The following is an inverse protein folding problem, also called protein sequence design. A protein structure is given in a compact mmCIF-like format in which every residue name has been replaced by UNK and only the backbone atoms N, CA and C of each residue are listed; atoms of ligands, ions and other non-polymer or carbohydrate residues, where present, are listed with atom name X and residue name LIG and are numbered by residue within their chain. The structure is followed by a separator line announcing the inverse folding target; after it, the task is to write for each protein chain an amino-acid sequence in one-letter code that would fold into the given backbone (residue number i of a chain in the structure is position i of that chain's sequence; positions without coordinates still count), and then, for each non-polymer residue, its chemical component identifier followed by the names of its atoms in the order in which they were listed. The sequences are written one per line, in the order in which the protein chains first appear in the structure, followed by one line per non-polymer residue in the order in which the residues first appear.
data_IF_037306559722
#
_entry.id   IF_037306559722
#
_cell.length_a   1.000
_cell.length_b   1.000
_cell.length_c   1.000
_cell.angle_alpha   90.00
_cell.angle_beta   90.00
_cell.angle_gamma   90.00
#
_symmetry.space_group_name_H-M   'P 1'
#
loop_
_entity.id
_entity.type
_entity.pdbx_description
1 polymer ?
#
# COMPACT_ATOMS: atom_id res chain seq x y z
N UNK A 1 10.37 -33.04 48.91
CA UNK A 1 11.63 -33.22 48.50
C UNK A 1 12.25 -34.09 49.33
N UNK A 2 13.37 -34.58 48.63
CA UNK A 2 14.16 -35.81 48.47
C UNK A 2 15.24 -35.82 49.79
N UNK A 3 16.12 -36.08 50.60
CA UNK A 3 17.38 -35.94 51.44
C UNK A 3 18.12 -35.36 50.41
N UNK A 4 18.74 -36.17 49.26
CA UNK A 4 19.34 -35.54 48.09
C UNK A 4 19.26 -34.61 47.41
N UNK A 5 17.51 -33.87 47.37
CA UNK A 5 17.28 -32.21 46.98
C UNK A 5 17.67 -31.50 47.84
N UNK A 6 17.30 -31.70 49.22
CA UNK A 6 17.40 -30.44 50.00
C UNK A 6 19.17 -30.55 50.36
N UNK A 7 19.72 -31.39 50.10
CA UNK A 7 21.32 -30.89 50.33
C UNK A 7 21.75 -30.25 48.86
N UNK A 8 21.28 -30.66 48.18
CA UNK A 8 21.43 -29.76 46.07
C UNK A 8 20.99 -28.05 46.91
N UNK A 9 19.73 -28.21 47.19
CA UNK A 9 19.29 -26.87 47.70
C UNK A 9 19.88 -26.22 48.36
N UNK A 10 20.33 -26.68 49.27
CA UNK A 10 21.35 -26.17 51.01
C UNK A 10 22.53 -25.89 50.17
N UNK A 11 23.37 -26.54 50.12
CA UNK A 11 24.58 -25.87 49.19
C UNK A 11 24.66 -25.09 47.90
N UNK A 12 23.12 -25.08 46.89
CA UNK A 12 23.05 -24.02 46.27
C UNK A 12 22.77 -22.48 46.84
N UNK A 13 21.94 -22.86 48.23
CA UNK A 13 21.96 -21.52 48.91
C UNK A 13 23.15 -21.19 49.28
N UNK A 14 23.88 -21.68 49.95
CA UNK A 14 24.86 -21.48 50.77
C UNK A 14 26.58 -20.68 49.30
N UNK A 15 25.97 -21.59 48.17
CA UNK A 15 26.66 -20.57 47.29
C UNK A 15 26.15 -18.92 46.63
N UNK A 16 24.92 -18.96 46.64
CA UNK A 16 24.49 -17.62 46.93
C UNK A 16 24.62 -16.46 48.07
N UNK A 17 24.63 -17.23 48.92
CA UNK A 17 24.63 -16.62 50.06
C UNK A 17 26.55 -15.66 50.53
N UNK A 18 26.66 -14.46 50.61
CA UNK A 18 27.69 -13.83 51.03
C UNK A 18 27.88 -13.69 52.88
N UNK A 19 26.62 -13.25 53.14
CA UNK A 19 26.77 -13.39 54.13
C UNK A 19 25.68 -14.52 55.16
N UNK A 20 25.65 -14.62 56.63
CA UNK A 20 25.41 -15.44 57.25
C UNK A 20 23.56 -14.71 57.42
N UNK A 21 23.17 -13.56 57.54
CA UNK A 21 21.78 -13.15 57.33
C UNK A 21 21.20 -13.58 55.72
N UNK A 22 21.74 -13.31 54.92
CA UNK A 22 21.60 -13.63 53.39
C UNK A 22 21.32 -15.41 53.45
N UNK A 23 22.08 -15.79 54.05
CA UNK A 23 21.91 -17.54 54.27
C UNK A 23 20.95 -17.63 54.93
N UNK A 24 20.16 -17.46 56.21
CA UNK A 24 19.12 -17.87 56.89
C UNK A 24 17.58 -17.11 56.48
N UNK A 25 18.33 -15.87 55.85
CA UNK A 25 16.94 -16.03 54.97
C UNK A 25 16.44 -16.78 53.64
N UNK A 26 17.54 -17.38 52.65
CA UNK A 26 17.29 -17.56 51.85
C UNK A 26 16.52 -19.59 52.52
N UNK A 27 17.01 -20.22 53.24
CA UNK A 27 16.61 -20.77 54.55
C UNK A 27 15.37 -20.94 54.73
N UNK A 28 14.74 -19.77 55.36
CA UNK A 28 13.32 -19.39 55.65
C UNK A 28 12.15 -18.85 54.27
N UNK A 29 12.90 -18.34 53.62
CA UNK A 29 12.11 -18.15 52.19
C UNK A 29 11.97 -20.06 51.45
N UNK A 30 12.53 -20.53 51.54
CA UNK A 30 12.83 -22.77 51.45
C UNK A 30 11.18 -22.94 52.37
N UNK A 31 10.82 -22.02 53.43
CA UNK A 31 9.95 -23.46 54.23
C UNK A 31 10.79 -24.00 55.38
N UNK A 32 12.01 -23.78 55.52
CA UNK A 32 12.99 -24.72 56.54
C UNK A 32 13.57 -24.02 57.92
N UNK A 33 12.93 -24.92 58.64
CA UNK A 33 12.82 -24.11 59.88
C UNK A 33 14.52 -24.37 60.28
N UNK A 34 14.96 -23.57 61.04
CA UNK A 34 16.59 -23.26 61.63
C UNK A 34 16.57 -24.21 62.87
N UNK A 35 17.45 -25.06 62.58
CA UNK A 35 17.93 -25.91 64.05
C UNK A 35 19.21 -25.30 64.23
N UNK A 36 18.71 -24.89 65.75
CA UNK A 36 19.99 -24.35 66.21
C UNK A 36 20.54 -25.15 67.57
N UNK A 37 21.93 -25.26 67.84
CA UNK A 37 22.32 -25.90 69.06
C UNK A 37 23.10 -24.81 69.71
N UNK A 38 23.02 -24.90 70.80
CA UNK A 38 23.45 -23.63 71.44
C UNK A 38 24.06 -22.48 71.07
N UNK A 39 22.67 -21.69 70.20
CA UNK A 39 22.64 -20.51 70.17
C UNK A 39 23.55 -20.74 68.61
N UNK A 40 23.97 -21.55 68.27
CA UNK A 40 24.52 -21.61 67.01
C UNK A 40 23.68 -22.65 66.00
N UNK A 41 23.85 -21.72 64.48
CA UNK A 41 23.26 -22.46 63.18
C UNK A 41 23.88 -23.57 62.80
N UNK A 42 23.39 -24.99 63.38
CA UNK A 42 23.83 -26.39 62.73
C UNK A 42 23.25 -27.09 61.70
N UNK A 43 22.09 -26.77 61.46
CA UNK A 43 21.30 -27.62 60.66
C UNK A 43 19.91 -26.84 60.19
N UNK A 44 18.84 -27.76 59.02
CA UNK A 44 17.98 -27.06 59.09
C UNK A 44 17.05 -28.06 59.41
N UNK A 45 15.74 -28.03 59.93
CA UNK A 45 14.17 -29.06 60.08
C UNK A 45 13.79 -28.86 59.30
N UNK A 46 13.30 -30.29 58.60
CA UNK A 46 12.79 -30.41 57.46
C UNK A 46 11.78 -31.83 57.28
N UNK A 47 10.31 -31.66 57.50
CA UNK A 47 9.58 -32.39 57.90
C UNK A 47 9.96 -32.86 59.10
N UNK A 48 9.42 -32.16 60.09
CA UNK A 48 10.21 -32.42 61.28
C UNK A 48 10.84 -33.64 61.67
N UNK A 49 12.21 -33.84 60.79
CA UNK A 49 13.19 -34.44 61.30
C UNK A 49 14.44 -33.21 61.17
N UNK A 50 15.48 -33.68 61.61
CA UNK A 50 16.53 -32.36 61.91
C UNK A 50 17.61 -33.13 61.21
N UNK A 51 18.13 -31.97 60.24
CA UNK A 51 19.36 -32.53 59.19
C UNK A 51 20.71 -31.53 59.70
N UNK A 52 21.90 -31.64 60.35
CA UNK A 52 22.37 -31.33 60.44
C UNK A 52 23.77 -30.61 59.18
N UNK A 53 24.30 -29.81 58.85
CA UNK A 53 24.46 -29.37 57.68
C UNK A 53 25.90 -30.73 57.33
N UNK A 54 26.16 -31.17 58.64
CA UNK A 54 28.08 -31.97 58.17
C UNK A 54 27.43 -33.32 57.59
N UNK A 55 26.19 -33.51 57.95
CA UNK A 55 25.20 -34.66 57.06
C UNK A 55 24.84 -34.48 55.47
N UNK A 56 24.62 -32.72 55.24
CA UNK A 56 24.27 -32.31 53.85
C UNK A 56 24.90 -31.74 52.65
N UNK A 57 26.58 -32.50 53.68
CA UNK A 57 27.95 -32.00 52.61
C UNK A 57 28.86 -30.48 53.04
N UNK A 58 27.90 -30.18 54.50
CA UNK A 58 28.16 -28.64 53.83
C UNK A 58 29.57 -28.63 54.59
N UNK A 59 31.17 -28.28 54.08
CA UNK A 59 31.85 -27.95 55.05
C UNK A 59 32.05 -27.25 55.92
N UNK A 60 32.46 -27.52 57.50
CA UNK A 60 32.71 -26.89 58.13
C UNK A 60 33.32 -24.98 58.05
N UNK A 61 34.40 -25.30 57.04
CA UNK A 61 35.04 -23.67 56.71
C UNK A 61 34.14 -22.95 56.09
N UNK A 62 33.49 -23.51 55.17
CA UNK A 62 32.35 -22.63 54.09
C UNK A 62 31.50 -22.06 55.06
N UNK A 63 30.51 -22.32 56.28
CA UNK A 63 29.71 -22.09 57.43
C UNK A 63 30.79 -20.82 58.31
N UNK A 64 31.84 -21.13 58.32
CA UNK A 64 32.98 -20.40 59.15
C UNK A 64 32.83 -19.33 58.33
N UNK A 65 33.12 -19.39 57.24
CA UNK A 65 33.55 -18.07 56.32
C UNK A 65 32.35 -17.37 56.06
N UNK A 66 31.26 -18.01 56.18
CA UNK A 66 30.01 -16.52 56.68
C UNK A 66 29.79 -16.26 57.66
N UNK A 67 30.19 -17.02 58.96
CA UNK A 67 29.79 -15.94 60.29
C UNK A 67 30.97 -15.18 60.05
N UNK A 68 32.28 -14.73 59.65
CA UNK A 68 33.49 -14.33 59.79
C UNK A 68 32.78 -13.21 58.55
N UNK A 69 32.00 -12.86 57.72
CA UNK A 69 32.05 -12.18 56.81
C UNK A 69 33.20 -11.92 55.65
N UNK A 70 33.82 -13.12 55.58
CA UNK A 70 34.62 -13.39 54.63
C UNK A 70 34.46 -13.59 53.22
N UNK A 71 34.26 -12.57 52.27
CA UNK A 71 34.01 -12.47 50.85
C UNK A 71 34.78 -13.82 49.99
N UNK A 72 33.74 -15.10 49.73
CA UNK A 72 34.64 -16.03 49.11
C UNK A 72 34.60 -15.08 47.55
N UNK A 73 35.78 -14.44 48.06
CA UNK A 73 36.71 -14.47 46.52
C UNK A 73 36.54 -15.50 45.68
N UNK A 74 35.68 -16.44 45.36
CA UNK A 74 35.65 -17.15 44.17
C UNK A 74 36.18 -16.36 43.12
N UNK A 75 37.84 -16.98 42.40
CA UNK A 75 38.75 -16.41 41.50
C UNK A 75 37.71 -17.17 40.13
N UNK A 76 36.74 -16.11 40.12
CA UNK A 76 36.42 -16.79 38.30
C UNK A 76 37.04 -16.04 37.50
N UNK A 77 37.90 -17.01 37.04
CA UNK A 77 39.40 -16.92 36.56
C UNK A 77 38.71 -15.81 35.18
N UNK A 78 39.82 -14.97 35.04
CA UNK A 78 40.10 -13.87 34.43
C UNK A 78 39.36 -14.45 32.80
N UNK A 79 39.49 -16.01 32.41
CA UNK A 79 38.65 -16.47 31.00
C UNK A 79 37.34 -16.58 31.23
N UNK A 80 36.70 -16.97 32.49
CA UNK A 80 35.13 -16.97 32.64
C UNK A 80 34.36 -15.32 32.62
N UNK A 81 34.81 -14.10 32.95
CA UNK A 81 34.44 -13.02 32.73
C UNK A 81 35.03 -12.69 31.60
N UNK A 82 36.00 -12.78 30.71
CA UNK A 82 36.07 -12.59 29.30
C UNK A 82 35.33 -13.27 28.35
N UNK A 83 34.86 -14.31 28.27
CA UNK A 83 33.99 -15.30 28.14
C UNK A 83 32.59 -14.57 28.19
N UNK A 84 32.06 -14.15 29.04
CA UNK A 84 30.98 -13.47 29.37
C UNK A 84 30.56 -12.54 28.96
N UNK A 85 31.48 -11.61 29.00
CA UNK A 85 31.73 -10.31 28.49
C UNK A 85 31.55 -10.32 26.59
N UNK A 86 32.29 -11.24 25.96
CA UNK A 86 31.82 -11.36 24.49
C UNK A 86 31.28 -12.27 23.91
N UNK A 87 29.95 -13.00 25.24
CA UNK A 87 28.68 -13.32 24.85
C UNK A 87 27.53 -12.46 24.95
N UNK A 88 28.25 -11.06 25.93
CA UNK A 88 26.83 -10.61 26.02
C UNK A 88 27.34 -9.70 25.09
N UNK A 89 28.31 -8.82 24.22
CA UNK A 89 28.83 -8.17 22.92
C UNK A 89 28.43 -8.77 21.70
N UNK A 90 28.33 -10.54 21.31
CA UNK A 90 27.79 -10.84 20.49
C UNK A 90 26.03 -10.91 20.53
N UNK A 91 25.50 -10.86 22.01
CA UNK A 91 24.08 -10.73 22.11
C UNK A 91 23.29 -8.82 21.75
N UNK A 92 24.35 -8.22 21.92
CA UNK A 92 24.14 -6.53 21.75
C UNK A 92 24.02 -6.41 20.06
N UNK A 93 25.20 -7.41 19.56
CA UNK A 93 25.71 -7.34 18.04
C UNK A 93 24.04 -7.96 17.39
N UNK A 94 24.05 -9.04 17.60
CA UNK A 94 22.94 -9.39 17.15
C UNK A 94 21.39 -8.90 17.13
N UNK A 95 20.88 -8.00 18.69
CA UNK A 95 19.88 -7.06 18.47
C UNK A 95 20.28 -6.17 18.27
N UNK A 96 21.01 -5.15 17.94
CA UNK A 96 21.61 -4.12 16.74
C UNK A 96 21.12 -4.85 15.39
N UNK A 97 21.91 -5.95 14.97
CA UNK A 97 21.07 -6.21 13.41
C UNK A 97 19.88 -6.85 13.39
N UNK A 98 18.99 -7.58 13.89
CA UNK A 98 17.86 -7.48 14.34
C UNK A 98 16.85 -6.28 13.99
N UNK A 99 17.39 -5.08 14.90
CA UNK A 99 16.16 -3.66 14.73
C UNK A 99 16.73 -3.34 13.35
N UNK A 100 18.12 -3.19 13.01
CA UNK A 100 18.58 -2.58 11.56
C UNK A 100 17.94 -3.12 10.68
N UNK A 101 17.37 -4.77 10.52
CA UNK A 101 16.59 -5.34 9.58
C UNK A 101 15.16 -4.83 9.65
N UNK A 102 14.64 -4.67 10.96
CA UNK A 102 13.09 -4.95 11.05
C UNK A 102 13.23 -2.80 10.33
N UNK A 103 14.34 -1.86 10.78
CA UNK A 103 14.09 -1.11 10.21
C UNK A 103 13.80 -0.71 8.59
N UNK A 104 15.29 -1.66 7.96
CA UNK A 104 15.22 -1.64 6.71
C UNK A 104 13.71 -2.05 5.90
N UNK A 105 13.40 -3.47 6.77
CA UNK A 105 12.21 -4.18 6.09
C UNK A 105 10.49 -2.88 6.52
N UNK A 106 10.83 -1.88 7.23
CA UNK A 106 9.89 -1.15 7.26
C UNK A 106 9.85 -0.22 6.19
N UNK A 107 11.14 0.43 5.80
CA UNK A 107 11.50 1.38 5.07
C UNK A 107 10.89 0.76 3.64
N UNK A 108 11.40 -0.62 3.34
CA UNK A 108 10.92 -0.90 2.08
C UNK A 108 9.54 -1.38 1.70
N UNK A 109 9.00 -1.53 3.00
CA UNK A 109 7.82 -1.95 2.79
C UNK A 109 6.87 -0.55 3.03
N UNK A 110 7.00 0.84 3.24
CA UNK A 110 6.53 1.94 2.89
C UNK A 110 6.87 2.50 1.63
N UNK A 111 7.97 2.39 0.98
CA UNK A 111 8.33 2.23 -0.57
C UNK A 111 7.26 1.59 -1.45
N UNK A 112 7.14 0.51 -1.34
CA UNK A 112 6.38 -0.70 -2.01
C UNK A 112 4.45 0.09 -1.75
N UNK A 113 4.57 0.48 -0.87
CA UNK A 113 3.20 1.52 -0.48
C UNK A 113 3.32 1.89 -0.98
N UNK A 114 3.63 3.07 -1.15
CA UNK A 114 4.00 4.88 -1.71
C UNK A 114 4.25 4.50 -3.55
N UNK A 115 4.47 3.12 -4.03
CA UNK A 115 4.74 2.81 -5.50
C UNK A 115 3.51 2.53 -5.94
N UNK A 116 2.70 1.48 -5.32
CA UNK A 116 1.16 0.92 -5.36
C UNK A 116 0.12 2.11 -5.28
N UNK A 117 0.48 2.97 -4.43
CA UNK A 117 -0.31 4.48 -4.51
C UNK A 117 -0.52 4.79 -5.35
N UNK A 118 0.33 5.29 -5.40
CA UNK A 118 1.10 6.29 -7.07
C UNK A 118 0.69 5.57 -8.20
N UNK A 119 0.93 4.08 -8.62
CA UNK A 119 0.17 3.38 -10.05
C UNK A 119 -1.49 3.41 -9.90
N UNK A 120 -2.16 3.30 -8.62
CA UNK A 120 -3.22 2.81 -8.61
C UNK A 120 -4.26 4.25 -8.87
N UNK A 121 -3.21 5.37 -8.37
CA UNK A 121 -3.46 6.98 -8.71
C UNK A 121 -3.83 7.30 -10.14
N UNK A 122 -2.71 6.89 -10.59
CA UNK A 122 -2.44 6.68 -12.18
C UNK A 122 -3.37 6.15 -12.86
N UNK A 123 -3.74 4.68 -12.47
CA UNK A 123 -4.73 3.67 -13.14
C UNK A 123 -6.23 4.10 -13.44
N UNK A 124 -6.46 5.10 -11.89
CA UNK A 124 -7.55 5.89 -11.62
C UNK A 124 -7.95 7.03 -12.59
N UNK A 125 -6.92 7.36 -12.57
CA UNK A 125 -7.03 9.25 -13.49
C UNK A 125 -7.22 8.34 -15.10
N UNK A 126 -6.60 7.48 -15.53
CA UNK A 126 -6.40 6.90 -16.66
C UNK A 126 -8.07 5.98 -17.09
N UNK A 127 -8.70 5.75 -15.96
CA UNK A 127 -9.76 5.00 -15.76
C UNK A 127 -10.83 6.13 -16.23
N UNK A 128 -10.78 7.18 -15.45
CA UNK A 128 -11.56 8.22 -15.34
C UNK A 128 -11.70 8.93 -16.69
N UNK A 129 -10.95 9.33 -17.46
CA UNK A 129 -10.36 9.83 -18.90
C UNK A 129 -11.01 8.92 -19.56
N UNK A 130 -11.00 7.60 -19.60
CA UNK A 130 -11.84 6.61 -20.50
C UNK A 130 -13.42 6.66 -20.61
N UNK A 131 -13.86 6.98 -19.13
CA UNK A 131 -15.29 7.38 -19.22
C UNK A 131 -15.91 8.24 -19.32
N UNK A 132 -15.09 9.36 -18.99
CA UNK A 132 -15.35 10.52 -19.71
C UNK A 132 -15.69 10.40 -21.38
N UNK A 133 -14.67 10.05 -22.06
CA UNK A 133 -14.23 9.86 -23.47
C UNK A 133 -15.57 9.06 -24.32
N UNK A 134 -15.80 7.47 -23.36
CA UNK A 134 -17.12 6.61 -23.91
C UNK A 134 -18.46 7.82 -23.59
N UNK A 135 -18.75 8.38 -22.45
CA UNK A 135 -19.67 9.60 -22.28
C UNK A 135 -19.91 10.58 -23.71
N UNK A 136 -18.81 11.00 -23.96
CA UNK A 136 -19.03 12.15 -24.92
C UNK A 136 -18.98 11.63 -26.41
N UNK A 137 -18.55 10.01 -26.34
CA UNK A 137 -19.14 9.31 -27.45
C UNK A 137 -20.40 8.85 -27.67
N UNK A 138 -21.04 8.32 -26.82
CA UNK A 138 -22.66 8.18 -26.73
C UNK A 138 -23.38 9.19 -26.83
N UNK A 139 -23.29 10.76 -26.57
CA UNK A 139 -23.82 11.73 -26.65
C UNK A 139 -23.45 11.92 -28.60
N UNK A 140 -22.58 12.34 -28.76
CA UNK A 140 -22.22 12.45 -30.32
C UNK A 140 -22.41 11.59 -30.96
N UNK A 141 -22.46 10.04 -31.14
CA UNK A 141 -23.86 8.98 -31.61
C UNK A 141 -25.21 9.23 -31.70
N UNK A 142 -25.41 9.93 -30.49
CA UNK A 142 -26.78 10.38 -30.79
C UNK A 142 -27.65 11.37 -31.44
N UNK A 143 -26.47 12.28 -31.49
CA UNK A 143 -26.67 13.66 -32.22
C UNK A 143 -26.58 13.14 -33.53
N UNK A 144 -25.72 12.63 -33.95
CA UNK A 144 -25.11 11.72 -35.36
C UNK A 144 -26.36 10.94 -36.12
N UNK A 145 -27.19 10.65 -35.23
CA UNK A 145 -28.09 9.67 -35.61
C UNK A 145 -29.30 10.43 -35.95
N UNK A 146 -29.88 11.35 -35.17
CA UNK A 146 -30.76 12.79 -35.47
C UNK A 146 -30.67 13.76 -36.26
N UNK A 147 -28.94 14.18 -36.60
CA UNK A 147 -28.80 14.74 -37.82
C UNK A 147 -28.75 14.38 -39.19
N UNK A 148 -29.09 15.02 -40.37
CA UNK A 148 -29.45 14.76 -41.90
C UNK A 148 -28.34 15.48 -42.22
N UNK A 149 -27.14 16.42 -41.76
CA UNK A 149 -26.38 17.05 -42.74
C UNK A 149 -25.11 17.12 -41.48
N UNK A 150 -24.29 17.73 -41.84
CA UNK A 150 -22.89 17.81 -41.43
C UNK A 150 -23.31 19.65 -40.19
N UNK A 151 -23.71 20.36 -40.48
CA UNK A 151 -24.55 21.48 -40.62
C UNK A 151 -25.29 21.49 -39.48
N UNK A 152 -26.13 20.39 -39.77
CA UNK A 152 -27.22 20.24 -38.01
C UNK A 152 -26.46 19.86 -36.97
N UNK A 153 -25.86 18.44 -37.61
CA UNK A 153 -24.97 17.98 -36.52
C UNK A 153 -24.25 19.02 -35.96
N UNK A 154 -23.59 19.51 -36.35
CA UNK A 154 -22.94 21.20 -35.81
C UNK A 154 -23.61 21.85 -34.98
N UNK A 155 -24.95 22.29 -35.22
CA UNK A 155 -26.06 22.97 -34.13
C UNK A 155 -26.34 22.24 -33.29
N UNK A 156 -26.80 21.14 -33.56
CA UNK A 156 -26.78 20.31 -32.30
C UNK A 156 -26.31 20.36 -31.46
N UNK A 157 -24.61 19.66 -31.62
CA UNK A 157 -23.42 19.56 -30.98
C UNK A 157 -23.35 21.33 -29.94
N UNK A 158 -23.19 22.30 -30.54
CA UNK A 158 -23.28 23.60 -29.78
C UNK A 158 -24.37 23.93 -29.21
N UNK A 159 -25.45 23.26 -29.41
CA UNK A 159 -26.90 23.42 -28.14
C UNK A 159 -26.42 22.19 -26.99
N UNK A 160 -25.54 21.55 -26.90
CA UNK A 160 -25.03 20.83 -26.11
C UNK A 160 -23.80 21.17 -25.35
N UNK A 161 -23.37 22.38 -26.01
CA UNK A 161 -21.86 22.91 -25.02
C UNK A 161 -20.76 22.73 -25.99
N UNK A 162 -20.74 21.55 -27.28
CA UNK A 162 -19.86 21.25 -27.78
C UNK A 162 -19.64 22.48 -29.04
N UNK A 163 -17.78 22.81 -28.94
CA UNK A 163 -17.93 23.36 -29.81
C UNK A 163 -17.13 22.93 -31.24
N UNK A 164 -16.87 23.11 -32.67
CA UNK A 164 -16.47 22.46 -33.89
C UNK A 164 -15.16 23.04 -33.61
N UNK A 165 -14.25 21.87 -33.87
CA UNK A 165 -13.11 22.38 -34.00
C UNK A 165 -12.49 22.13 -35.52
N UNK A 166 -11.93 22.95 -36.60
CA UNK A 166 -11.78 22.90 -37.91
C UNK A 166 -9.88 21.56 -37.88
N UNK A 167 -9.57 20.99 -39.14
CA UNK A 167 -8.10 20.61 -39.46
C UNK A 167 -8.52 20.96 -41.12
N UNK A 168 -7.74 21.65 -41.61
CA UNK A 168 -7.67 21.63 -42.95
C UNK A 168 -8.84 22.37 -43.64
N UNK A 169 -9.68 23.21 -42.67
CA UNK A 169 -10.62 23.62 -43.31
C UNK A 169 -11.91 22.88 -43.09
N UNK A 170 -11.57 21.99 -42.68
CA UNK A 170 -12.72 20.52 -42.31
C UNK A 170 -12.87 20.25 -41.14
N UNK A 171 -14.00 20.29 -40.26
CA UNK A 171 -14.60 19.89 -39.03
C UNK A 171 -13.83 18.45 -38.87
N UNK A 172 -12.88 18.37 -38.15
CA UNK A 172 -12.55 17.30 -37.58
C UNK A 172 -12.71 16.53 -36.20
N UNK A 173 -13.63 17.54 -35.46
CA UNK A 173 -14.01 17.03 -34.33
C UNK A 173 -15.01 17.98 -33.58
N UNK A 174 -14.94 18.00 -31.94
CA UNK A 174 -15.96 18.75 -31.16
C UNK A 174 -14.76 19.15 -29.88
N UNK A 175 -15.04 20.50 -29.30
CA UNK A 175 -14.15 20.91 -28.30
C UNK A 175 -15.43 20.79 -26.93
N UNK A 176 -14.92 20.32 -26.15
CA UNK A 176 -16.12 20.27 -24.88
C UNK A 176 -14.78 20.31 -23.43
N UNK A 177 -14.89 21.83 -22.84
CA UNK A 177 -14.46 22.11 -21.60
C UNK A 177 -13.11 21.82 -21.90
N UNK A 178 -12.31 22.78 -23.41
CA UNK A 178 -11.09 22.65 -23.18
C UNK A 178 -10.59 21.13 -23.66
N UNK A 179 -10.89 20.15 -24.11
CA UNK A 179 -10.84 18.81 -24.53
C UNK A 179 -11.33 18.50 -25.91
N UNK A 180 -10.59 18.46 -27.02
CA UNK A 180 -10.81 18.17 -28.14
C UNK A 180 -10.98 16.83 -28.41
N UNK A 181 -11.79 16.29 -29.09
CA UNK A 181 -12.42 14.94 -29.45
C UNK A 181 -12.65 14.96 -31.13
N UNK A 182 -11.82 14.40 -31.13
CA UNK A 182 -11.98 13.72 -33.25
C UNK A 182 -12.25 12.97 -33.15
N UNK A 183 -13.32 12.72 -34.64
CA UNK A 183 -14.11 11.90 -34.92
C UNK A 183 -13.45 10.43 -35.15
N UNK A 184 -12.32 10.56 -35.19
CA UNK A 184 -11.32 9.02 -35.09
C UNK A 184 -11.28 8.59 -34.04
N UNK A 185 -11.32 9.38 -32.95
CA UNK A 185 -11.04 9.37 -32.06
C UNK A 185 -12.30 8.38 -31.09
N UNK A 186 -13.63 9.13 -31.28
CA UNK A 186 -14.36 9.31 -30.89
C UNK A 186 -15.43 7.73 -31.98
N UNK A 187 -14.32 7.65 -32.76
CA UNK A 187 -15.28 6.16 -33.97
C UNK A 187 -16.13 6.35 -34.08
N UNK A 188 -16.64 7.55 -34.86
CA UNK A 188 -17.30 8.15 -35.51
C UNK A 188 -17.30 8.70 -37.26
N UNK A 189 -15.73 8.86 -37.44
CA UNK A 189 -15.46 9.14 -38.70
C UNK A 189 -16.49 8.66 -40.12
N UNK A 190 -16.88 7.18 -40.12
CA UNK A 190 -17.69 6.71 -41.33
C UNK A 190 -18.68 7.10 -41.06
N UNK A 191 -19.77 7.47 -39.95
CA UNK A 191 -21.23 8.30 -39.90
C UNK A 191 -20.58 9.50 -40.59
N UNK A 192 -19.36 10.53 -40.53
CA UNK A 192 -19.57 11.85 -41.07
C UNK A 192 -19.48 11.54 -42.30
N UNK A 193 -18.29 10.62 -42.99
CA UNK A 193 -18.12 10.65 -44.34
C UNK A 193 -19.25 10.46 -44.73
N UNK A 194 -20.48 9.37 -44.28
CA UNK A 194 -21.93 9.23 -45.12
C UNK A 194 -22.49 10.45 -45.14
N UNK A 195 -22.34 10.98 -43.71
CA UNK A 195 -23.50 12.34 -43.68
C UNK A 195 -22.40 13.75 -45.23
N UNK A 196 -21.47 13.87 -45.38
CA UNK A 196 -20.93 14.67 -46.09
C UNK A 196 -21.26 14.26 -47.51
N UNK A 197 -21.23 12.82 -47.88
CA UNK A 197 -21.17 12.55 -49.30
C UNK A 197 -23.04 12.56 -49.41
N UNK A 198 -23.73 12.17 -48.46
CA UNK A 198 -25.36 12.68 -48.49
C UNK A 198 -25.69 14.09 -49.25
N UNK A 199 -25.10 15.14 -48.32
CA UNK A 199 -24.58 16.32 -48.29
C UNK A 199 -24.50 16.83 -49.68
N UNK A 200 -23.37 16.00 -50.23
CA UNK A 200 -22.93 17.04 -51.34
C UNK A 200 -23.94 15.62 -52.86
N UNK A 201 -24.58 14.93 -52.57
CA UNK A 201 -25.59 14.20 -53.11
C UNK A 201 -26.37 15.34 -53.68
N UNK A 202 -27.22 15.81 -51.78
CA UNK A 202 -28.27 16.68 -52.28
C UNK A 202 -27.84 18.04 -52.89
N UNK A 203 -26.87 18.54 -52.79
CA UNK A 203 -26.48 19.64 -53.45
C UNK A 203 -26.51 19.60 -55.02
N UNK A 204 -25.37 18.42 -55.24
CA UNK A 204 -25.77 18.06 -56.56
C UNK A 204 -27.08 17.94 -57.53
N UNK A 205 -28.04 17.35 -56.84
CA UNK A 205 -29.66 17.06 -57.75
C UNK A 205 -30.35 18.63 -57.26
N UNK A 206 -29.86 19.19 -56.63
CA UNK A 206 -30.56 20.72 -56.22
C UNK A 206 -30.07 21.39 -57.20
N UNK A 207 -28.21 21.36 -57.86
CA UNK A 207 -28.13 22.35 -59.00
C UNK A 207 -28.24 21.77 -60.24
N UNK A 208 -28.42 20.35 -60.45
CA UNK A 208 -29.17 20.00 -61.65
C UNK A 208 -30.73 20.16 -61.96
N UNK A 209 -31.46 20.18 -60.64
CA UNK A 209 -32.73 21.06 -60.96
C UNK A 209 -33.10 22.49 -60.85
N UNK A 210 -32.18 23.36 -60.75
CA UNK A 210 -32.00 24.66 -61.23
C UNK A 210 -31.37 25.17 -62.34
N UNK A 211 -30.58 24.32 -62.75
CA UNK A 211 -29.86 23.94 -64.30
C UNK A 211 -31.76 23.69 -65.12
N UNK A 212 -32.27 22.37 -64.98
CA UNK A 212 -32.86 22.37 -65.46
C UNK A 212 -34.29 23.19 -65.87
N UNK A 213 -35.01 23.83 -64.60
CA UNK A 213 -36.02 24.79 -64.55
C UNK A 213 -35.39 25.93 -65.19
N UNK A 214 -34.15 26.58 -65.14
CA UNK A 214 -33.66 27.58 -66.23
C UNK A 214 -33.86 27.55 -67.28
N UNK A 215 -33.16 26.02 -67.68
CA UNK A 215 -33.63 26.03 -69.12
C UNK A 215 -34.67 25.95 -69.85
N UNK A 216 -35.71 25.36 -68.92
CA UNK A 216 -37.06 25.35 -69.31
C UNK A 216 -37.39 27.14 -69.75
N UNK A 217 -37.26 27.71 -68.65
CA UNK A 217 -37.39 29.08 -68.86
C UNK A 217 -37.08 30.15 -69.87
N UNK A 218 -35.19 30.02 -70.24
CA UNK A 218 -34.82 30.08 -71.36
C UNK A 218 -35.43 29.63 -72.44
N UNK A 219 -36.16 28.24 -72.72
CA UNK A 219 -36.47 27.82 -73.93
C UNK A 219 -37.85 28.49 -73.88
N UNK A 220 -39.22 28.76 -73.06
CA UNK A 220 -40.56 29.48 -73.05
C UNK A 220 -40.20 30.82 -73.59
N UNK A 221 -38.85 31.30 -73.11
CA UNK A 221 -38.76 33.02 -73.79
C UNK A 221 -38.59 32.87 -75.28
N UNK A 222 -37.56 31.90 -75.46
CA UNK A 222 -37.37 31.98 -77.33
C UNK A 222 -38.53 31.55 -77.81
N UNK A 223 -39.34 30.59 -77.48
CA UNK A 223 -40.93 30.30 -77.96
C UNK A 223 -41.73 31.40 -77.91
N UNK A 224 -42.11 32.62 -77.22
CA UNK A 224 -42.87 33.61 -77.09
C UNK A 224 -42.60 35.10 -77.92
N UNK A 225 -40.76 34.62 -78.04
CA UNK A 225 -39.78 35.82 -79.15
C UNK A 225 -40.57 35.31 -80.17
N UNK A 226 -40.16 34.13 -81.13
CA UNK A 226 -40.41 33.40 -82.44
C UNK A 226 -42.31 33.74 -82.82
N UNK A 227 -42.92 33.55 -81.96
CA UNK A 227 -44.86 33.11 -81.71
C UNK A 227 -44.79 34.79 -82.07
N UNK A 228 -44.72 35.82 -82.08
CA UNK A 228 -44.42 37.47 -81.88
C UNK A 228 -44.33 37.56 -83.15
N UNK A 229 -43.40 37.37 -83.87
CA UNK A 229 -42.75 38.09 -85.08
C UNK A 229 -44.05 37.55 -86.31
N UNK A 230 -44.64 36.31 -86.12
CA UNK A 230 -45.66 35.60 -86.95
C UNK A 230 -47.15 36.22 -86.90
N UNK A 231 -47.27 37.26 -86.24
CA UNK A 231 -48.62 37.42 -86.22
C UNK A 231 -48.66 38.98 -86.35
N UNK A 232 -48.02 39.98 -87.47
CA UNK A 232 -47.86 41.57 -87.48
C UNK A 232 -48.16 41.13 -88.80
#
# INVERSE_FOLDING_TARGET
MDKEKLEKAILQMLDYSQTKDEFMHFLEQENLELYLYRGKLTGVIYKNRKYRFSTLGVPKEQLWNLEKGKKQIKTQSLSQKKQKLSLIKSVASNKYLENHLKEQNKVQQKQWFESIRSQTNQVNIQQSVIMKKKEKKKIIGILLKEAKTVRQLIYFAQKVGFSPYEKRGVVAGFSFHNQDYNFVELGVQEEITRLRALEKQREQKKQAQEKEIRNRNLGVNITLDIGLDFFL
#
